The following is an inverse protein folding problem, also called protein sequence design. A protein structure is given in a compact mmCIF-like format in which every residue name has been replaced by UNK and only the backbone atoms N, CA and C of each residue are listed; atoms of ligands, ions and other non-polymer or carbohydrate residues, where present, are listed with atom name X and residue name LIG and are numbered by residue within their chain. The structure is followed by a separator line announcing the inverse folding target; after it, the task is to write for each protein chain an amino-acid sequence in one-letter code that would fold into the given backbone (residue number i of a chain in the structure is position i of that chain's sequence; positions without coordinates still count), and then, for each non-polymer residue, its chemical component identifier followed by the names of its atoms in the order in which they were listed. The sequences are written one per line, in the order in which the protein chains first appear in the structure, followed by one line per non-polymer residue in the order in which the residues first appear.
data_IF_685789918344
#
_entry.id   IF_685789918344
#
_cell.length_a   1.000
_cell.length_b   1.000
_cell.length_c   1.000
_cell.angle_alpha   90.00
_cell.angle_beta   90.00
_cell.angle_gamma   90.00
#
_symmetry.space_group_name_H-M   'P 1'
#
loop_
_entity.id
_entity.type
_entity.pdbx_description
1 polymer ?
#
# COMPACT_ATOMS: atom_id res chain seq x y z
N UNK A 1 9.54 1.49 20.68
CA UNK A 1 10.27 0.62 19.81
C UNK A 1 9.41 -0.73 20.00
N UNK A 2 8.95 -1.17 18.87
CA UNK A 2 7.79 -1.86 19.19
C UNK A 2 8.01 -3.57 18.78
N UNK A 3 9.78 -3.68 19.03
CA UNK A 3 9.63 -5.43 19.74
C UNK A 3 9.43 -6.29 18.88
N UNK A 4 9.43 -5.88 17.11
CA UNK A 4 9.43 -7.07 16.10
C UNK A 4 10.35 -6.68 15.88
N UNK A 5 11.34 -7.66 15.43
CA UNK A 5 12.94 -8.35 14.94
C UNK A 5 12.28 -9.17 13.83
N UNK A 6 12.34 -9.12 12.62
CA UNK A 6 11.58 -10.14 11.80
C UNK A 6 13.02 -10.37 11.19
N UNK A 7 13.11 -11.45 10.13
CA UNK A 7 13.82 -11.89 9.81
C UNK A 7 14.32 -11.42 8.60
N UNK A 8 13.89 -10.28 7.71
CA UNK A 8 14.19 -10.02 6.08
C UNK A 8 14.22 -8.85 6.73
N UNK A 9 14.98 -7.91 6.95
CA UNK A 9 15.05 -6.95 6.18
C UNK A 9 16.00 -7.05 4.93
N UNK A 10 15.36 -7.34 4.10
CA UNK A 10 15.64 -7.57 2.48
C UNK A 10 15.86 -6.03 2.08
N UNK A 11 16.72 -5.78 1.98
CA UNK A 11 17.04 -4.40 1.41
C UNK A 11 17.04 -4.73 0.33
N UNK A 12 17.47 -5.03 -0.58
CA UNK A 12 17.19 -5.91 -1.41
C UNK A 12 15.41 -6.17 -2.46
N UNK A 13 14.73 -6.40 -1.73
CA UNK A 13 13.65 -6.38 -1.57
C UNK A 13 12.86 -5.18 -1.79
N UNK A 14 13.10 -4.41 -0.62
CA UNK A 14 12.88 -3.05 -0.19
C UNK A 14 13.06 -2.25 -1.60
N UNK A 15 14.23 -2.32 -1.91
CA UNK A 15 14.67 -1.13 -2.70
C UNK A 15 14.08 -1.46 -4.19
N UNK A 16 14.11 -2.61 -4.85
CA UNK A 16 13.22 -3.51 -5.74
C UNK A 16 11.88 -2.91 -6.32
N UNK A 17 11.40 -2.91 -4.76
CA UNK A 17 9.83 -2.50 -4.86
C UNK A 17 9.50 -0.96 -5.24
N UNK A 18 10.11 -0.22 -4.13
CA UNK A 18 9.91 1.16 -4.02
C UNK A 18 10.65 2.11 -4.95
N UNK A 19 12.19 1.09 -5.25
CA UNK A 19 12.96 2.35 -6.57
C UNK A 19 12.51 2.05 -7.50
N UNK A 20 12.43 0.49 -7.93
CA UNK A 20 11.66 0.27 -9.08
C UNK A 20 10.69 -0.43 -9.99
N UNK A 21 9.99 -1.08 -9.08
CA UNK A 21 8.58 -1.65 -9.18
C UNK A 21 7.44 -0.54 -8.95
N UNK A 22 6.95 0.08 -7.69
CA UNK A 22 6.50 1.35 -7.70
C UNK A 22 6.15 2.35 -8.76
N UNK A 23 7.15 2.70 -9.01
CA UNK A 23 7.80 3.76 -10.06
C UNK A 23 7.07 3.71 -11.48
N UNK A 24 7.50 2.37 -11.90
CA UNK A 24 7.02 1.68 -12.99
C UNK A 24 5.21 1.62 -12.94
N UNK A 25 4.68 0.82 -12.07
CA UNK A 25 3.40 0.78 -11.64
C UNK A 25 3.24 2.34 -11.95
N UNK A 26 3.33 3.61 -11.23
CA UNK A 26 2.71 4.81 -11.53
C UNK A 26 2.71 5.21 -12.76
N UNK A 27 3.58 5.13 -13.29
CA UNK A 27 3.81 5.63 -15.07
C UNK A 27 2.65 4.89 -15.66
N UNK A 28 2.61 3.45 -15.27
CA UNK A 28 1.42 2.94 -16.03
C UNK A 28 0.36 3.30 -15.69
N UNK A 29 -0.04 3.50 -14.62
CA UNK A 29 -1.46 3.96 -13.92
C UNK A 29 -2.00 5.30 -14.53
N UNK A 30 -0.79 5.92 -14.84
CA UNK A 30 -1.14 7.45 -15.18
C UNK A 30 -1.88 7.56 -17.04
N UNK A 31 -0.75 6.22 -17.60
CA UNK A 31 -0.91 6.01 -19.02
C UNK A 31 -2.22 5.16 -19.54
N UNK A 32 -2.76 4.57 -18.15
CA UNK A 32 -3.98 3.12 -19.30
C UNK A 32 -4.97 3.33 -18.53
N UNK A 33 -5.22 4.47 -17.18
CA UNK A 33 -6.41 5.00 -16.44
C UNK A 33 -6.31 5.92 -16.26
N UNK A 34 -7.70 6.59 -16.31
CA UNK A 34 -8.56 7.74 -15.99
C UNK A 34 -7.43 8.56 -14.58
N UNK A 35 -7.77 9.74 -14.52
CA UNK A 35 -6.70 10.13 -13.36
C UNK A 35 -7.61 10.23 -12.24
N UNK A 36 -9.17 9.83 -12.21
CA UNK A 36 -9.89 9.37 -11.01
C UNK A 36 -10.33 8.11 -11.06
N UNK A 37 -9.84 7.46 -11.53
CA UNK A 37 -10.12 6.01 -11.30
C UNK A 37 -9.50 5.23 -9.86
N UNK A 38 -10.14 5.06 -8.73
CA UNK A 38 -9.57 4.54 -7.77
C UNK A 38 -8.78 2.67 -8.22
N UNK A 39 -7.82 2.64 -7.71
CA UNK A 39 -7.16 1.48 -8.22
C UNK A 39 -6.12 0.63 -7.36
N UNK A 40 -6.62 -0.38 -7.21
CA UNK A 40 -5.82 -2.19 -6.50
C UNK A 40 -5.15 -2.76 -6.88
N UNK A 41 -3.91 -2.69 -7.04
CA UNK A 41 -2.47 -3.75 -7.14
C UNK A 41 -2.18 -4.51 -6.31
N UNK A 42 -2.58 -5.85 -7.27
CA UNK A 42 -2.33 -7.17 -6.04
C UNK A 42 -1.25 -7.34 -5.99
N UNK A 43 -0.43 -7.54 -5.08
CA UNK A 43 0.90 -8.02 -5.01
C UNK A 43 0.70 -9.84 -5.11
N UNK A 44 1.37 -10.28 -5.63
CA UNK A 44 1.55 -12.06 -5.42
C UNK A 44 2.19 -12.90 -4.86
N UNK A 45 2.68 -11.97 -3.68
CA UNK A 45 3.61 -12.76 -2.65
C UNK A 45 3.20 -11.95 -1.24
N UNK A 46 3.05 -12.80 -0.26
CA UNK A 46 3.04 -12.13 1.07
C UNK A 46 4.09 -11.25 1.75
N UNK A 47 5.55 -11.37 1.27
CA UNK A 47 6.71 -11.00 1.42
C UNK A 47 6.57 -9.60 1.01
N UNK A 48 5.92 -9.54 -0.38
CA UNK A 48 6.17 -8.15 -1.08
C UNK A 48 4.77 -6.86 -0.44
N UNK A 49 4.38 -7.30 -0.21
CA UNK A 49 2.71 -6.70 0.72
C UNK A 49 3.83 -6.24 2.01
N UNK A 50 4.21 -7.46 2.91
CA UNK A 50 4.97 -7.11 4.47
C UNK A 50 6.35 -5.83 3.91
N UNK A 51 7.14 -6.26 3.07
CA UNK A 51 7.58 -4.79 3.23
C UNK A 51 7.08 -3.49 2.76
N UNK A 52 6.02 -3.78 1.36
CA UNK A 52 5.35 -2.17 1.33
C UNK A 52 4.92 -1.71 2.32
N UNK A 53 3.96 -2.27 3.37
CA UNK A 53 2.94 -1.57 4.06
C UNK A 53 4.52 -1.46 5.32
N UNK A 54 5.68 -1.78 5.39
CA UNK A 54 6.26 -1.29 6.65
C UNK A 54 6.90 -0.15 6.19
N UNK A 55 7.63 -0.19 4.58
CA UNK A 55 8.28 1.17 4.25
C UNK A 55 7.28 1.57 4.06
N UNK A 56 5.96 2.21 3.71
CA UNK A 56 4.65 3.10 4.04
C UNK A 56 4.43 3.60 5.26
N UNK A 57 4.33 2.79 6.20
CA UNK A 57 4.16 2.87 7.48
C UNK A 57 5.16 3.97 8.31
N UNK A 58 6.69 3.69 7.67
CA UNK A 58 7.61 4.47 7.84
C UNK A 58 7.56 6.12 7.51
N UNK A 59 7.53 5.82 6.27
CA UNK A 59 7.36 6.83 5.13
C UNK A 59 6.60 7.90 5.06
N UNK A 60 5.30 7.29 5.06
CA UNK A 60 4.68 8.62 5.13
C UNK A 60 3.01 8.05 6.34
N UNK A 61 3.59 7.21 7.52
CA UNK A 61 2.79 7.09 8.69
C UNK A 61 1.48 6.20 8.73
N UNK A 62 1.08 5.90 9.98
CA UNK A 62 -0.21 5.34 10.03
C UNK A 62 -1.17 5.67 9.68
N UNK A 63 -1.70 6.82 9.40
CA UNK A 63 -2.81 7.29 9.13
C UNK A 63 -3.13 7.59 8.02
N UNK A 64 -2.13 7.77 7.18
CA UNK A 64 -1.84 7.63 5.29
C UNK A 64 -1.73 6.30 4.86
N UNK A 65 -1.35 5.26 5.97
CA UNK A 65 -1.01 4.05 5.18
C UNK A 65 -2.35 3.18 4.86
N UNK A 66 -3.54 4.05 5.81
CA UNK A 66 -5.17 3.51 5.82
C UNK A 66 -5.05 1.76 5.63
N UNK A 67 -4.35 1.39 6.43
CA UNK A 67 -4.11 -0.13 5.91
C UNK A 67 -6.08 -1.20 6.60
N UNK A 68 -6.55 -1.60 5.81
CA UNK A 68 -8.33 -2.28 5.88
C UNK A 68 -8.00 -3.33 5.21
N UNK A 69 -9.62 -3.62 5.39
CA UNK A 69 -9.90 -5.07 4.82
C UNK A 69 -9.82 -4.93 3.76
N UNK A 70 -9.41 -5.83 2.81
CA UNK A 70 -10.27 -5.41 1.32
C UNK A 70 -11.10 -5.72 1.34
N UNK A 71 -12.42 -5.32 0.13
CA UNK A 71 -13.57 -5.86 -0.32
C UNK A 71 -13.63 -7.17 -0.74
N UNK A 72 -12.50 -7.14 -1.97
CA UNK A 72 -12.15 -8.46 -2.29
C UNK A 72 -11.27 -9.97 -1.31
N UNK A 73 -11.22 -9.88 -0.26
CA UNK A 73 -10.53 -10.69 0.97
C UNK A 73 -9.46 -10.16 1.08
N UNK A 74 -8.86 -10.67 1.80
CA UNK A 74 -6.95 -9.68 2.65
C UNK A 74 -6.96 -8.87 2.86
N UNK A 75 -6.33 -7.91 2.82
CA UNK A 75 -5.57 -6.60 3.20
C UNK A 75 -5.17 -5.62 2.38
N UNK A 76 -5.09 -4.60 2.46
CA UNK A 76 -5.21 -3.66 1.72
C UNK A 76 -4.39 -2.33 2.03
N UNK A 77 -3.33 -1.66 2.05
CA UNK A 77 -2.33 -0.36 2.51
C UNK A 77 -3.26 0.81 1.10
N UNK A 78 -2.76 1.71 1.32
CA UNK A 78 -2.76 3.13 0.36
C UNK A 78 -1.16 3.31 0.42
N UNK A 79 -1.17 3.34 -0.79
CA UNK A 79 0.67 3.98 -1.57
C UNK A 79 0.43 5.67 -1.64
N UNK A 80 0.32 6.12 -1.06
CA UNK A 80 0.78 7.58 -1.76
C UNK A 80 1.68 7.34 -3.09
N UNK A 81 1.34 8.37 -4.37
CA UNK A 81 2.51 8.51 -5.70
C UNK A 81 3.28 9.61 -5.22
N UNK A 82 4.61 9.42 -4.86
CA UNK A 82 5.18 10.63 -5.07
C UNK A 82 5.20 11.40 -5.69
N UNK A 83 4.77 12.89 -5.63
CA UNK A 83 4.57 14.12 -6.25
C UNK A 83 5.87 14.35 -6.58
N UNK A 84 6.20 14.61 -8.12
CA UNK A 84 6.80 15.14 -8.38
C UNK A 84 6.63 16.88 -8.30
N UNK A 85 7.82 16.88 -7.46
CA UNK A 85 7.48 18.89 -7.08
C UNK A 85 7.67 19.54 -8.62
N UNK A 86 6.14 19.36 -9.31
CA UNK A 86 5.89 20.06 -10.67
C UNK A 86 6.16 21.93 -10.15
N UNK A 87 6.81 22.65 -11.47
CA UNK A 87 7.22 23.92 -10.69
C UNK A 87 5.67 24.68 -10.31
N UNK A 88 5.79 25.93 -9.48
CA UNK A 88 4.84 26.86 -8.88
C UNK A 88 3.80 27.47 -9.91
N UNK A 89 4.07 27.29 -11.61
CA UNK A 89 2.92 27.44 -12.31
C UNK A 89 2.24 26.63 -12.46
N UNK A 90 2.47 25.19 -12.32
CA UNK A 90 1.62 23.65 -12.50
C UNK A 90 0.10 23.50 -11.44
N UNK A 91 0.61 24.04 -9.89
CA UNK A 91 0.03 24.37 -9.18
C UNK A 91 -1.59 25.31 -9.30
N UNK A 92 -1.01 26.56 -9.91
CA UNK A 92 -1.96 27.18 -10.45
C UNK A 92 -2.53 27.03 -11.63
N UNK A 93 -2.16 25.61 -12.53
CA UNK A 93 -2.94 24.92 -13.84
C UNK A 93 -3.83 24.24 -12.72
N UNK A 94 -3.24 23.36 -12.14
CA UNK A 94 -4.15 22.44 -11.20
C UNK A 94 -5.82 22.73 -10.72
N UNK A 95 -5.03 24.27 -9.83
CA UNK A 95 -6.13 24.77 -9.11
C UNK A 95 -7.46 25.64 -10.19
N UNK A 96 -7.02 25.54 -11.47
CA UNK A 96 -7.80 26.18 -12.19
C UNK A 96 -8.53 25.01 -13.20
N UNK A 97 -8.05 24.25 -13.56
CA UNK A 97 -9.18 23.12 -13.74
C UNK A 97 -9.72 21.79 -13.21
N UNK A 98 -9.19 22.22 -12.10
CA UNK A 98 -10.39 21.53 -11.08
C UNK A 98 -10.54 20.13 -10.80
N UNK A 99 -8.83 20.09 -9.92
CA UNK A 99 -7.96 18.97 -9.95
C UNK A 99 -8.53 17.72 -8.29
N UNK A 100 -9.29 18.48 -7.92
CA UNK A 100 -11.00 17.61 -7.15
C UNK A 100 -11.30 16.39 -7.67
N UNK A 101 -10.32 15.12 -7.70
CA UNK A 101 -10.83 13.28 -7.79
C UNK A 101 -9.34 13.26 -8.60
N UNK A 102 -8.63 13.78 -8.81
CA UNK A 102 -7.16 13.13 -9.23
C UNK A 102 -7.16 12.45 -7.82
N UNK A 103 -6.57 11.02 -8.09
CA UNK A 103 -5.95 9.78 -7.71
C UNK A 103 -4.61 10.44 -7.23
N UNK A 104 -4.37 10.46 -5.83
CA UNK A 104 -3.00 10.41 -5.56
C UNK A 104 -1.94 9.64 -4.91
N UNK A 105 -2.30 8.19 -5.51
CA UNK A 105 -1.68 7.09 -4.96
C UNK A 105 -2.83 5.68 -4.98
N UNK A 106 -2.46 4.78 -4.90
CA UNK A 106 -3.11 3.34 -5.10
C UNK A 106 -3.34 2.60 -3.96
N UNK A 107 -4.26 1.40 -4.29
CA UNK A 107 -4.01 0.39 -3.04
C UNK A 107 -3.11 -0.85 -3.89
N UNK A 108 -2.42 -0.74 -2.76
CA UNK A 108 -1.53 -1.91 -2.49
C UNK A 108 -2.28 -3.20 -1.60
N UNK A 109 -2.49 -4.28 -2.30
CA UNK A 109 -3.36 -5.69 -1.96
C UNK A 109 -2.87 -7.00 -1.87
N UNK A 110 -3.15 -7.96 -0.61
CA UNK A 110 -2.65 -8.96 -0.92
C UNK A 110 -3.88 -10.09 -0.71
N UNK A 111 -3.79 -10.97 -1.48
CA UNK A 111 -4.90 -11.76 -1.46
C UNK A 111 -4.88 -12.74 -0.12
N UNK A 112 -6.00 -13.06 0.30
CA UNK A 112 -5.84 -14.14 1.80
C UNK A 112 -5.54 -15.45 1.52
N UNK A 113 -5.75 -16.10 0.41
CA UNK A 113 -4.78 -17.29 0.30
C UNK A 113 -3.20 -17.48 0.16
N UNK A 114 -2.95 -15.83 -0.25
CA UNK A 114 -1.33 -15.30 0.13
C UNK A 114 -0.93 -14.90 1.54
N UNK A 115 -2.23 -14.81 2.29
CA UNK A 115 -1.59 -13.91 3.69
C UNK A 115 -1.43 -15.53 4.84
N UNK A 116 0.16 -15.81 5.11
CA UNK A 116 0.81 -16.72 5.90
C UNK A 116 -0.47 -16.96 6.88
N UNK A 117 -1.46 -17.33 6.85
CA UNK A 117 -2.75 -17.94 8.37
C UNK A 117 -1.92 -18.99 8.89
N UNK A 118 -1.13 -19.82 7.95
CA UNK A 118 -0.41 -21.54 8.46
C UNK A 118 0.53 -20.89 9.15
N UNK A 119 1.23 -19.95 9.28
CA UNK A 119 2.62 -20.24 9.46
C UNK A 119 2.62 -19.55 11.31
N UNK A 120 1.29 -19.65 11.84
CA UNK A 120 1.40 -18.53 12.77
C UNK A 120 0.73 -17.86 13.34
N UNK A 121 -0.78 -18.09 13.31
CA UNK A 121 -1.67 -16.84 13.88
C UNK A 121 -1.91 -15.77 14.12
N UNK A 122 -0.31 -15.30 14.33
CA UNK A 122 -0.48 -13.72 15.66
C UNK A 122 -0.02 -13.22 14.57
N UNK A 123 0.97 -13.20 13.23
CA UNK A 123 1.53 -12.43 12.39
C UNK A 123 0.16 -11.19 11.63
N UNK A 124 -0.76 -11.93 11.35
CA UNK A 124 -1.96 -11.64 10.77
C UNK A 124 -2.94 -10.40 12.08
N UNK A 125 -2.77 -10.85 12.83
CA UNK A 125 -3.26 -10.38 14.26
C UNK A 125 -2.98 -8.97 14.31
N UNK A 126 -1.43 -9.18 14.65
CA UNK A 126 -0.19 -8.19 15.31
C UNK A 126 -0.58 -7.12 14.47
N UNK A 127 -1.02 -7.04 12.97
CA UNK A 127 -1.10 -5.78 12.14
C UNK A 127 -2.89 -5.78 12.41
N UNK A 128 -3.69 -6.80 12.63
CA UNK A 128 -4.96 -6.42 12.73
C UNK A 128 -5.08 -5.31 14.42
N UNK A 129 -3.99 -5.77 15.14
CA UNK A 129 -3.81 -4.90 16.41
C UNK A 129 -3.26 -3.66 16.21
N UNK A 130 -2.17 -3.91 15.64
CA UNK A 130 -1.50 -2.43 15.19
C UNK A 130 -1.94 -1.17 14.78
N UNK A 131 -2.88 -1.83 13.41
CA UNK A 131 -4.05 -0.90 13.34
C UNK A 131 -5.49 -0.80 13.25
N UNK A 132 -5.49 -1.42 14.67
CA UNK A 132 -6.95 -1.55 15.42
C UNK A 132 -8.30 -2.13 14.15
N UNK A 133 -7.53 -3.04 13.82
CA UNK A 133 -9.01 -3.30 11.94
C UNK A 133 -10.36 -4.32 13.13
N UNK A 134 -10.54 -3.98 14.23
CA UNK A 134 -11.39 -5.10 15.11
C UNK A 134 -11.12 -6.54 15.06
N UNK A 135 -12.06 -6.78 15.83
CA UNK A 135 -11.93 -8.57 16.26
C UNK A 135 -11.87 -9.85 15.13
N UNK A 136 -12.08 -9.34 14.05
CA UNK A 136 -12.43 -10.25 12.73
C UNK A 136 -11.28 -11.46 12.98
N UNK A 137 -11.87 -12.15 12.71
CA UNK A 137 -10.76 -13.48 12.08
C UNK A 137 -10.67 -13.27 10.69
N UNK A 138 -9.65 -13.34 9.79
CA UNK A 138 -9.60 -14.27 8.52
C UNK A 138 -10.50 -15.65 8.55
N UNK A 139 -11.84 -15.60 8.13
CA UNK A 139 -12.40 -16.97 7.76
C UNK A 139 -12.52 -17.01 6.25
N UNK A 140 -12.35 -18.38 5.74
CA UNK A 140 -13.02 -18.21 4.43
C UNK A 140 -14.59 -18.60 4.82
N UNK A 141 -14.46 -17.91 3.80
CA UNK A 141 -16.60 -18.16 3.38
C UNK A 141 -16.62 -19.05 2.63
#
# INVERSE_FOLDING_TARGET
MLGIVWPYEDKVVSDRLHNHFFPQVDRLLERTVPPTTDVTVTCSKYDWYVETDMFLLEKQGKEETRMQRADIEGLKCWRNTPRQVEDVSDRALENALGVEGRRKGFWVHICIGEVHLDRGVSYDQNRHDLYNLGPGRFQYR
#
